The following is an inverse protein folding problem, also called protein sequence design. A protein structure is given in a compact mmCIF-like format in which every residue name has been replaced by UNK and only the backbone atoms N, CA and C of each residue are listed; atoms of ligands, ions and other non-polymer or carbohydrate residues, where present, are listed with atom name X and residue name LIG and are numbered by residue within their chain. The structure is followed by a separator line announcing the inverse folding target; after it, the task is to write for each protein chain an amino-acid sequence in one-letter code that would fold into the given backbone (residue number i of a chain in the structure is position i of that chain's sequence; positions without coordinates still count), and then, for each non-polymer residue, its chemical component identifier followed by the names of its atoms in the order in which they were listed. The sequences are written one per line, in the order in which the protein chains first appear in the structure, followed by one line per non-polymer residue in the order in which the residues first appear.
data_IF_087401983137
#
_entry.id   IF_087401983137
#
_cell.length_a   1.000
_cell.length_b   1.000
_cell.length_c   1.000
_cell.angle_alpha   90.00
_cell.angle_beta   90.00
_cell.angle_gamma   90.00
#
_symmetry.space_group_name_H-M   'P 1'
#
loop_
_entity.id
_entity.type
_entity.pdbx_description
1 polymer ?
#
# COMPACT_ATOMS: atom_id res chain seq x y z
N UNK A 1 -19.65 -109.23 26.46
CA UNK A 1 -19.15 -108.49 28.01
C UNK A 1 -17.25 -108.43 27.57
N UNK A 2 -16.74 -107.13 27.84
CA UNK A 2 -16.81 -106.10 28.58
C UNK A 2 -16.92 -104.71 28.76
N UNK A 3 -17.28 -103.82 28.90
CA UNK A 3 -17.18 -102.22 28.97
C UNK A 3 -16.09 -101.99 29.73
N UNK A 4 -15.55 -101.02 28.89
CA UNK A 4 -15.64 -99.79 29.89
C UNK A 4 -15.47 -98.54 29.17
N UNK A 5 -15.49 -97.21 29.15
CA UNK A 5 -15.25 -96.14 28.89
C UNK A 5 -14.38 -95.25 29.54
N UNK A 6 -14.17 -94.19 29.29
CA UNK A 6 -13.72 -93.04 27.91
C UNK A 6 -12.61 -92.38 28.50
N UNK A 7 -12.13 -91.76 27.52
CA UNK A 7 -11.04 -90.35 27.55
C UNK A 7 -11.10 -89.62 26.65
N UNK A 8 -11.41 -88.31 26.68
CA UNK A 8 -11.27 -87.58 25.52
C UNK A 8 -10.17 -86.88 24.94
N UNK A 9 -9.96 -86.08 23.97
CA UNK A 9 -8.84 -85.19 23.40
C UNK A 9 -9.64 -84.46 22.25
N UNK A 10 -9.61 -83.47 22.32
CA UNK A 10 -9.71 -82.21 21.81
C UNK A 10 -8.59 -81.84 20.53
N UNK A 11 -9.12 -81.71 19.41
CA UNK A 11 -8.08 -80.59 18.64
C UNK A 11 -9.58 -80.44 17.12
N UNK A 12 -10.05 -78.97 17.63
CA UNK A 12 -9.09 -77.63 16.61
C UNK A 12 -10.68 -77.93 15.73
N UNK A 13 -11.13 -77.08 15.29
CA UNK A 13 -12.17 -76.78 13.95
C UNK A 13 -11.60 -75.32 13.57
N UNK A 14 -11.54 -75.54 12.07
CA UNK A 14 -11.70 -73.95 11.95
C UNK A 14 -11.84 -74.46 10.22
N UNK A 15 -12.72 -74.42 9.66
CA UNK A 15 -13.67 -74.57 8.56
C UNK A 15 -13.52 -72.65 7.47
N UNK A 16 -12.66 -73.33 6.83
CA UNK A 16 -12.95 -73.03 5.19
C UNK A 16 -13.16 -71.36 4.77
N UNK A 17 -12.48 -71.25 3.60
CA UNK A 17 -12.59 -69.78 2.47
C UNK A 17 -13.53 -68.86 2.13
N UNK A 18 -13.87 -67.97 3.01
CA UNK A 18 -14.70 -67.12 2.39
C UNK A 18 -14.37 -65.79 2.48
N UNK A 19 -13.17 -65.18 1.99
CA UNK A 19 -12.76 -64.05 2.27
C UNK A 19 -11.97 -63.70 1.17
N UNK A 20 -12.20 -64.24 -0.04
CA UNK A 20 -11.48 -63.72 -1.43
C UNK A 20 -12.44 -62.83 -2.04
N UNK A 21 -13.56 -63.60 -2.27
CA UNK A 21 -14.88 -62.48 -3.02
C UNK A 21 -15.22 -61.07 -2.51
N UNK A 22 -15.27 -60.92 -1.58
CA UNK A 22 -15.71 -59.81 -0.77
C UNK A 22 -14.75 -58.57 -0.96
N UNK A 23 -13.30 -58.94 -1.60
CA UNK A 23 -12.79 -57.31 -1.32
C UNK A 23 -12.59 -57.16 -2.76
N UNK A 24 -13.49 -57.59 -4.14
CA UNK A 24 -12.97 -57.52 -5.35
C UNK A 24 -14.36 -56.66 -5.62
N UNK A 25 -15.04 -56.72 -5.01
CA UNK A 25 -16.26 -55.48 -4.97
C UNK A 25 -16.93 -54.21 -4.47
N UNK A 26 -15.27 -54.39 -3.51
CA UNK A 26 -15.58 -52.81 -2.60
C UNK A 26 -14.42 -51.72 -3.36
N UNK A 27 -13.54 -52.70 -4.18
CA UNK A 27 -12.46 -51.66 -4.96
C UNK A 27 -13.13 -51.07 -6.10
N UNK A 28 -14.32 -51.86 -6.64
CA UNK A 28 -15.10 -50.82 -8.09
C UNK A 28 -16.05 -49.53 -7.46
N UNK A 29 -16.36 -49.66 -6.63
CA UNK A 29 -17.08 -48.51 -5.60
C UNK A 29 -16.26 -47.21 -5.72
N UNK A 30 -15.17 -47.50 -5.67
CA UNK A 30 -13.83 -46.13 -5.49
C UNK A 30 -13.77 -45.59 -6.38
N UNK A 31 -13.92 -45.72 -7.65
CA UNK A 31 -13.81 -45.43 -9.41
C UNK A 31 -14.67 -44.41 -9.37
N UNK A 32 -15.92 -44.25 -8.78
CA UNK A 32 -16.48 -43.04 -9.64
C UNK A 32 -17.01 -41.65 -8.62
N UNK A 33 -15.48 -41.23 -8.10
CA UNK A 33 -15.39 -39.82 -7.41
C UNK A 33 -14.34 -39.40 -7.82
N UNK A 34 -14.33 -39.02 -9.17
CA UNK A 34 -14.09 -37.57 -10.19
C UNK A 34 -14.96 -37.38 -9.90
N UNK A 35 -15.43 -35.97 -8.95
CA UNK A 35 -16.08 -34.76 -9.13
C UNK A 35 -15.63 -33.95 -10.03
N UNK A 36 -17.01 -33.73 -11.06
CA UNK A 36 -16.44 -32.72 -12.13
C UNK A 36 -15.89 -31.50 -11.19
N UNK A 37 -14.72 -31.07 -11.32
CA UNK A 37 -14.08 -30.31 -10.88
C UNK A 37 -14.41 -29.40 -12.03
N UNK A 38 -15.32 -28.13 -11.33
CA UNK A 38 -16.03 -27.12 -12.28
C UNK A 38 -14.89 -26.19 -13.21
N UNK A 39 -15.32 -25.92 -14.41
CA UNK A 39 -14.29 -25.38 -15.16
C UNK A 39 -13.69 -24.40 -14.67
N UNK A 40 -12.15 -24.30 -14.65
CA UNK A 40 -11.46 -22.70 -14.10
C UNK A 40 -12.46 -21.63 -14.54
N UNK A 41 -13.07 -20.84 -13.30
CA UNK A 41 -13.33 -19.77 -14.16
C UNK A 41 -12.73 -18.89 -13.93
N UNK A 42 -12.51 -17.65 -15.06
CA UNK A 42 -11.54 -16.80 -15.10
C UNK A 42 -11.84 -15.89 -13.86
N UNK A 43 -10.34 -15.27 -13.36
CA UNK A 43 -11.05 -14.50 -11.93
C UNK A 43 -10.95 -13.01 -12.74
N UNK A 44 -11.43 -12.85 -13.88
CA UNK A 44 -11.59 -11.48 -14.77
C UNK A 44 -10.59 -11.21 -15.24
N UNK A 45 -10.47 -10.20 -15.84
CA UNK A 45 -9.15 -9.29 -16.34
C UNK A 45 -8.33 -8.97 -15.45
N UNK A 46 -7.01 -9.25 -15.13
CA UNK A 46 -5.82 -8.85 -14.39
C UNK A 46 -5.54 -7.62 -14.27
N UNK A 47 -5.60 -6.77 -14.28
CA UNK A 47 -4.83 -5.13 -13.82
C UNK A 47 -3.74 -5.40 -14.44
N UNK A 48 -3.07 -4.71 -15.61
CA UNK A 48 -1.92 -4.75 -15.82
C UNK A 48 -0.95 -4.28 -14.76
N UNK A 49 -0.13 -4.87 -14.91
CA UNK A 49 1.23 -4.05 -13.49
C UNK A 49 1.52 -2.98 -14.19
N UNK A 50 1.45 -1.97 -13.31
CA UNK A 50 1.89 -0.50 -13.33
C UNK A 50 3.37 -0.75 -12.74
N UNK A 51 4.63 -0.21 -13.26
CA UNK A 51 5.65 0.00 -12.91
C UNK A 51 5.48 1.00 -12.10
N UNK A 52 6.15 1.21 -10.89
CA UNK A 52 6.61 2.64 -9.80
C UNK A 52 6.92 3.58 -10.95
N UNK A 53 6.25 4.84 -10.60
CA UNK A 53 6.62 6.45 -11.57
C UNK A 53 6.96 7.13 -10.27
N UNK A 54 8.23 7.51 -10.15
CA UNK A 54 8.71 8.53 -9.16
C UNK A 54 7.97 9.59 -9.53
N UNK A 55 7.36 10.56 -8.51
CA UNK A 55 6.66 12.04 -8.59
C UNK A 55 7.61 13.10 -8.88
N UNK A 56 8.97 13.28 -8.03
CA UNK A 56 9.65 14.06 -8.06
C UNK A 56 11.10 13.60 -8.06
N UNK A 57 11.59 13.55 -9.84
CA UNK A 57 12.84 12.85 -9.68
C UNK A 57 14.15 13.53 -9.85
N UNK A 58 14.20 15.06 -9.86
CA UNK A 58 14.59 15.63 -9.55
C UNK A 58 14.86 16.20 -7.81
N UNK A 59 14.29 15.65 -7.30
CA UNK A 59 14.49 15.88 -5.47
C UNK A 59 15.96 14.82 -5.10
N UNK A 60 16.63 15.83 -4.63
CA UNK A 60 17.65 14.87 -3.76
C UNK A 60 17.50 13.53 -2.94
N UNK A 61 18.06 12.94 -2.72
CA UNK A 61 17.61 11.64 -1.77
C UNK A 61 18.12 12.27 -0.53
N UNK A 62 17.50 11.69 0.58
CA UNK A 62 17.46 12.22 2.05
C UNK A 62 18.81 11.53 2.45
N UNK A 63 19.86 11.73 3.36
CA UNK A 63 20.65 10.42 4.06
C UNK A 63 19.98 10.00 5.17
N UNK A 64 20.55 8.62 5.58
CA UNK A 64 20.00 7.95 6.75
C UNK A 64 19.39 8.89 8.23
N UNK A 65 18.13 8.12 8.44
CA UNK A 65 17.33 8.68 9.64
C UNK A 65 18.16 8.68 10.72
N UNK A 66 17.57 9.73 11.74
CA UNK A 66 17.72 9.17 12.97
C UNK A 66 16.91 9.68 13.91
N UNK A 67 15.81 9.48 13.87
CA UNK A 67 14.51 9.57 14.26
C UNK A 67 13.23 8.21 14.04
N UNK A 68 12.31 8.48 14.82
CA UNK A 68 10.85 7.52 14.84
C UNK A 68 9.90 7.75 14.20
N UNK A 69 9.18 7.08 13.09
CA UNK A 69 8.26 7.89 12.39
C UNK A 69 6.69 7.42 13.91
N UNK A 70 5.38 8.51 13.15
CA UNK A 70 4.17 8.27 14.42
C UNK A 70 2.96 8.70 13.68
N UNK A 71 2.14 8.07 14.11
CA UNK A 71 0.43 8.32 14.19
C UNK A 71 -0.61 8.13 13.44
N UNK A 72 -1.65 7.56 14.08
CA UNK A 72 -2.78 7.13 13.20
C UNK A 72 -3.14 8.94 12.95
N UNK A 73 -3.56 9.15 11.38
CA UNK A 73 -4.48 10.76 11.14
C UNK A 73 -5.71 9.82 10.91
N UNK A 74 -6.36 10.77 10.46
CA UNK A 74 -7.94 10.66 9.94
C UNK A 74 -8.43 11.81 8.87
N UNK A 75 -9.11 11.77 7.90
CA UNK A 75 -9.71 12.42 6.87
C UNK A 75 -9.63 13.48 7.92
N UNK A 76 -9.43 14.79 7.10
CA UNK A 76 -10.12 16.57 7.55
C UNK A 76 -10.32 17.31 5.99
N UNK A 77 -11.97 17.95 6.74
CA UNK A 77 -12.06 18.71 5.49
C UNK A 77 -11.34 20.07 5.37
N UNK A 78 -10.53 20.80 4.38
CA UNK A 78 -9.42 22.02 3.94
C UNK A 78 -10.68 22.77 4.13
N UNK A 79 -10.45 24.09 5.73
CA UNK A 79 -11.22 25.18 6.01
C UNK A 79 -10.85 25.80 4.60
N UNK A 80 -12.31 26.34 4.96
CA UNK A 80 -11.76 28.25 3.69
C UNK A 80 -11.87 27.94 2.03
N UNK A 81 -12.09 26.96 1.58
CA UNK A 81 -12.21 25.93 0.50
C UNK A 81 -13.43 25.86 -0.05
N UNK A 82 -13.71 26.98 -1.05
CA UNK A 82 -15.18 26.88 -2.02
C UNK A 82 -16.02 25.29 -1.57
N UNK A 83 -17.01 25.16 -2.14
CA UNK A 83 -17.53 23.79 -2.79
C UNK A 83 -16.70 23.56 -3.79
N UNK A 84 -16.99 22.11 -4.21
CA UNK A 84 -16.49 21.74 -5.63
C UNK A 84 -17.98 20.73 -5.65
N UNK A 85 -18.64 21.50 -6.59
CA UNK A 85 -20.11 20.04 -6.99
C UNK A 85 -19.31 19.30 -8.58
N UNK A 86 -18.45 19.23 -8.75
CA UNK A 86 -17.76 18.41 -9.94
C UNK A 86 -17.10 17.19 -9.31
N UNK A 87 -16.75 17.10 -8.29
CA UNK A 87 -15.95 15.73 -7.46
C UNK A 87 -14.43 15.82 -8.28
N UNK A 88 -14.68 16.88 -9.25
CA UNK A 88 -12.67 17.20 -9.67
C UNK A 88 -11.87 18.34 -8.74
N UNK A 89 -10.80 17.59 -8.13
CA UNK A 89 -10.05 18.54 -7.21
C UNK A 89 -9.14 19.57 -8.34
N UNK A 90 -8.89 19.37 -9.38
CA UNK A 90 -8.19 20.29 -10.51
C UNK A 90 -9.14 21.53 -10.63
N UNK A 91 -10.85 21.46 -9.59
CA UNK A 91 -11.01 22.63 -9.82
C UNK A 91 -10.63 23.87 -8.63
N UNK A 92 -9.67 22.71 -7.10
CA UNK A 92 -9.21 23.88 -6.67
C UNK A 92 -7.58 24.00 -7.18
N UNK A 93 -7.20 25.49 -6.90
CA UNK A 93 -5.87 26.13 -6.75
C UNK A 93 -5.24 25.41 -5.78
N UNK A 94 -3.86 24.71 -6.03
CA UNK A 94 -3.34 23.63 -5.47
C UNK A 94 -2.38 24.72 -4.04
N UNK A 95 -1.91 25.89 -4.24
CA UNK A 95 -1.49 26.89 -3.81
C UNK A 95 -2.50 27.77 -2.49
N UNK A 96 -3.84 27.94 -3.19
CA UNK A 96 -4.53 28.17 -2.15
C UNK A 96 -5.17 27.15 -1.13
N UNK A 97 -5.20 25.56 -1.58
CA UNK A 97 -5.59 24.61 -0.70
C UNK A 97 -4.39 24.54 0.43
N UNK A 98 -3.47 24.55 0.34
CA UNK A 98 -2.09 24.22 0.96
C UNK A 98 -1.93 25.73 2.17
N UNK A 99 -2.06 26.67 1.47
CA UNK A 99 -2.41 27.96 2.59
C UNK A 99 -3.86 27.82 3.45
N UNK A 100 -4.79 27.37 3.00
CA UNK A 100 -5.85 27.67 3.82
C UNK A 100 -5.57 26.03 5.16
N UNK A 101 -4.93 24.92 4.64
CA UNK A 101 -4.93 24.20 5.38
C UNK A 101 -3.34 24.94 6.24
N UNK A 102 -2.21 24.95 5.84
CA UNK A 102 -1.26 25.30 7.01
C UNK A 102 -1.74 26.57 7.72
N UNK A 103 -2.36 27.26 6.87
CA UNK A 103 -3.00 28.53 7.77
C UNK A 103 -4.35 28.04 9.03
N UNK A 104 -4.62 26.67 9.13
CA UNK A 104 -5.71 26.34 9.75
C UNK A 104 -5.11 24.80 11.27
N UNK A 105 -3.82 24.96 10.39
CA UNK A 105 -2.83 24.08 11.33
C UNK A 105 -1.33 24.44 11.87
N UNK A 106 -1.40 26.17 11.32
CA UNK A 106 -0.44 26.38 12.05
C UNK A 106 0.74 26.21 13.58
N UNK A 107 -0.24 25.95 14.31
CA UNK A 107 0.64 25.61 16.04
C UNK A 107 0.77 24.34 15.77
N UNK A 108 0.50 23.35 14.98
CA UNK A 108 0.75 22.25 15.03
C UNK A 108 2.41 21.99 14.48
N UNK A 109 3.28 22.09 15.46
CA UNK A 109 5.05 22.03 14.97
C UNK A 109 5.70 20.70 15.08
N UNK A 110 4.64 19.82 15.51
CA UNK A 110 5.09 18.14 15.05
C UNK A 110 4.02 17.43 14.62
N UNK A 111 4.38 16.07 14.87
CA UNK A 111 3.32 15.21 14.13
C UNK A 111 3.23 15.29 12.61
N UNK A 112 1.96 14.66 11.97
CA UNK A 112 1.91 15.00 10.72
C UNK A 112 1.57 15.81 9.79
N UNK A 113 1.04 16.70 10.64
CA UNK A 113 0.77 18.66 10.26
C UNK A 113 2.08 19.40 10.26
N UNK A 114 2.80 19.00 11.46
CA UNK A 114 4.53 19.35 11.91
C UNK A 114 4.82 20.22 10.29
N UNK A 115 4.82 21.60 10.78
CA UNK A 115 5.54 22.56 9.84
C UNK A 115 6.56 23.35 10.77
N UNK A 116 7.61 23.45 10.19
CA UNK A 116 8.28 24.92 11.20
C UNK A 116 8.02 26.38 10.86
N UNK A 117 8.11 26.64 11.75
CA UNK A 117 7.78 28.18 11.42
C UNK A 117 8.24 28.73 10.01
N UNK A 118 9.66 28.69 9.73
CA UNK A 118 10.00 29.34 8.66
C UNK A 118 9.37 29.13 7.36
N UNK A 119 9.52 27.66 7.07
CA UNK A 119 8.32 26.75 6.11
C UNK A 119 7.17 27.36 6.11
N UNK A 120 6.17 27.49 7.37
CA UNK A 120 4.85 27.66 6.97
C UNK A 120 4.74 29.60 6.89
N UNK A 121 5.53 30.04 7.20
CA UNK A 121 5.98 31.24 6.58
C UNK A 121 6.18 31.33 5.22
N UNK A 122 6.98 30.85 4.41
CA UNK A 122 7.29 30.84 3.16
C UNK A 122 6.02 29.88 2.35
N UNK A 123 5.17 29.47 2.84
CA UNK A 123 4.22 28.48 2.51
C UNK A 123 2.89 29.97 2.33
N UNK A 124 2.69 31.12 3.37
CA UNK A 124 1.73 32.10 3.14
C UNK A 124 1.79 32.86 1.60
N UNK A 125 3.12 33.18 1.26
CA UNK A 125 4.00 33.85 0.30
C UNK A 125 3.78 33.22 -1.08
N UNK A 126 3.88 31.37 -1.41
CA UNK A 126 3.94 31.16 -2.22
C UNK A 126 2.81 30.96 -3.15
N UNK A 127 3.30 31.11 -4.57
CA UNK A 127 2.50 30.99 -5.82
C UNK A 127 3.80 29.88 -6.64
N UNK A 128 2.86 29.73 -7.80
CA UNK A 128 3.39 28.97 -8.69
C UNK A 128 5.00 29.78 -9.21
N UNK A 129 5.75 28.98 -9.40
CA UNK A 129 7.04 29.55 -10.35
C UNK A 129 8.07 30.61 -9.45
N UNK A 130 7.14 31.06 -7.96
CA UNK A 130 7.83 32.07 -6.83
C UNK A 130 8.86 31.17 -6.69
N UNK A 131 10.17 31.72 -6.79
CA UNK A 131 11.29 31.42 -5.30
C UNK A 131 11.74 31.25 -4.26
N UNK A 132 11.99 30.13 -3.91
CA UNK A 132 11.70 30.13 -2.30
C UNK A 132 10.52 29.32 -2.22
N UNK A 133 9.75 28.93 -3.06
CA UNK A 133 8.53 28.14 -2.20
C UNK A 133 8.94 26.88 -1.92
N UNK A 134 8.75 26.12 -0.52
CA UNK A 134 9.11 24.80 -0.31
C UNK A 134 8.14 24.03 -1.17
N UNK A 135 7.26 24.05 -2.17
CA UNK A 135 5.91 23.38 -2.06
C UNK A 135 6.90 22.65 -3.75
N UNK A 136 6.80 21.69 -3.81
CA UNK A 136 6.83 20.57 -5.04
C UNK A 136 6.06 21.08 -5.93
N UNK A 137 6.47 20.39 -7.34
CA UNK A 137 5.18 20.82 -8.70
C UNK A 137 3.92 19.40 -7.99
N UNK A 138 2.80 20.18 -8.25
CA UNK A 138 1.26 19.24 -7.77
C UNK A 138 1.41 18.18 -8.67
N UNK A 139 0.99 16.82 -8.23
CA UNK A 139 0.60 15.98 -9.15
C UNK A 139 -0.74 15.17 -8.86
N UNK A 140 -1.27 14.95 -9.47
CA UNK A 140 -2.34 14.48 -10.16
C UNK A 140 -2.51 12.79 -10.29
N UNK A 141 -3.19 11.61 -9.54
CA UNK A 141 -3.43 10.81 -9.63
C UNK A 141 -4.61 10.27 -8.61
N UNK A 142 -5.50 9.37 -9.80
CA UNK A 142 -6.59 8.46 -9.22
C UNK A 142 -5.96 7.49 -8.39
N UNK A 143 -5.72 7.38 -7.07
CA UNK A 143 -5.48 7.17 -6.03
C UNK A 143 -6.49 5.89 -5.07
N UNK A 144 -8.21 6.74 -5.14
CA UNK A 144 -9.43 5.60 -4.73
C UNK A 144 -9.65 5.31 -5.97
N UNK A 145 -9.65 5.02 -6.93
CA UNK A 145 -9.99 4.13 -8.03
C UNK A 145 -11.59 5.00 -8.54
N UNK A 146 -11.84 6.06 -8.02
CA UNK A 146 -13.38 6.46 -8.29
C UNK A 146 -13.53 7.10 -9.76
N UNK A 147 -11.92 7.24 -10.67
CA UNK A 147 -11.70 7.87 -11.60
C UNK A 147 -11.33 9.40 -11.79
N UNK A 148 -11.35 9.86 -10.27
CA UNK A 148 -11.25 11.46 -10.11
C UNK A 148 -9.23 11.73 -9.69
N UNK A 149 -8.60 12.15 -10.06
CA UNK A 149 -7.44 12.20 -9.86
C UNK A 149 -7.64 12.93 -8.23
N UNK A 150 -6.96 12.07 -7.03
CA UNK A 150 -6.44 12.76 -6.03
C UNK A 150 -4.95 13.81 -6.65
N UNK A 151 -4.93 15.20 -5.47
CA UNK A 151 -4.09 16.14 -5.30
C UNK A 151 -3.05 15.44 -4.61
N UNK A 152 -1.92 15.66 -5.36
CA UNK A 152 -0.88 14.98 -4.00
C UNK A 152 0.42 16.36 -4.48
N UNK A 153 0.79 16.42 -2.99
CA UNK A 153 1.59 17.60 -2.58
C UNK A 153 2.71 17.47 -1.87
N UNK A 154 3.96 17.50 -1.91
CA UNK A 154 5.05 17.56 -0.98
C UNK A 154 5.39 19.34 -0.96
N UNK A 155 6.24 19.09 0.72
CA UNK A 155 6.41 20.71 1.17
C UNK A 155 7.59 20.49 1.44
N UNK A 156 8.17 20.67 0.97
CA UNK A 156 10.21 20.74 1.28
C UNK A 156 10.39 21.18 2.67
N UNK A 157 10.92 20.60 3.84
CA UNK A 157 11.56 21.15 4.89
C UNK A 157 12.81 21.53 4.96
N UNK A 158 13.61 21.20 6.61
CA UNK A 158 14.56 21.64 6.79
C UNK A 158 14.95 19.77 6.73
N UNK A 159 16.41 19.41 6.75
CA UNK A 159 16.74 18.27 7.63
C UNK A 159 16.51 16.99 6.26
N UNK A 160 16.18 17.71 4.77
CA UNK A 160 15.37 16.76 3.76
C UNK A 160 14.04 16.05 4.34
N UNK A 161 13.28 16.99 5.25
CA UNK A 161 12.15 16.02 5.46
C UNK A 161 11.01 16.44 4.25
N UNK A 162 9.87 15.99 4.48
CA UNK A 162 9.31 16.60 3.28
C UNK A 162 7.58 16.11 3.89
N UNK A 163 6.73 17.46 3.95
CA UNK A 163 5.28 17.43 4.54
C UNK A 163 4.41 16.95 3.66
N UNK A 164 4.02 15.42 3.13
CA UNK A 164 3.53 15.14 2.01
C UNK A 164 2.03 15.19 2.75
N UNK A 165 0.79 15.24 1.59
CA UNK A 165 -0.66 15.47 1.54
C UNK A 165 -0.76 14.98 0.29
N UNK A 166 -2.25 14.78 0.55
CA UNK A 166 -3.02 13.97 -0.53
C UNK A 166 -4.67 14.86 -0.02
N UNK A 167 -5.31 14.67 -1.49
CA UNK A 167 -6.41 15.53 -1.13
C UNK A 167 -7.40 15.01 -2.08
N UNK A 168 -8.55 14.98 -2.03
CA UNK A 168 -9.79 14.46 -2.56
C UNK A 168 -10.75 15.32 -2.50
N UNK A 169 -12.39 15.32 -3.13
CA UNK A 169 -13.49 15.70 -3.09
C UNK A 169 -14.14 15.05 -2.57
N UNK A 170 -14.83 14.97 -1.26
CA UNK A 170 -15.66 14.16 -0.42
C UNK A 170 -16.79 14.78 -0.57
N UNK A 171 -17.98 14.74 -0.66
CA UNK A 171 -19.20 14.89 -0.29
C UNK A 171 -19.36 16.71 -1.33
N UNK A 172 -18.84 16.55 -2.25
CA UNK A 172 -18.59 18.15 -2.58
C UNK A 172 -17.74 18.89 -2.31
N UNK A 173 -16.75 18.48 -1.28
CA UNK A 173 -15.81 19.13 -0.23
C UNK A 173 -14.06 18.68 -0.63
N UNK A 174 -13.85 19.69 -0.54
CA UNK A 174 -12.27 19.44 -0.42
C UNK A 174 -11.68 18.73 0.89
N UNK A 175 -11.02 17.80 0.87
CA UNK A 175 -10.69 16.82 2.18
C UNK A 175 -9.61 16.60 1.70
N UNK A 176 -8.55 16.65 3.05
CA UNK A 176 -7.24 15.98 3.11
C UNK A 176 -7.23 14.67 3.41
N UNK A 177 -6.92 13.64 2.76
CA UNK A 177 -7.17 12.17 2.65
C UNK A 177 -5.75 11.41 3.17
N UNK A 178 -4.47 12.08 3.25
CA UNK A 178 -3.14 11.96 4.05
C UNK A 178 -2.60 13.50 4.13
N UNK A 179 -1.88 12.84 5.43
CA UNK A 179 -1.13 14.02 5.86
C UNK A 179 0.26 12.94 6.71
N UNK A 180 1.53 13.31 6.35
CA UNK A 180 2.65 12.71 7.13
C UNK A 180 3.90 13.19 6.75
N UNK A 181 4.95 13.12 7.44
CA UNK A 181 6.08 14.33 7.37
C UNK A 181 7.36 12.99 7.07
N UNK A 182 7.81 12.72 6.21
CA UNK A 182 9.08 11.54 5.79
C UNK A 182 10.22 12.39 5.50
N UNK A 183 11.50 11.45 5.63
CA UNK A 183 12.75 12.10 5.01
C UNK A 183 13.16 10.67 3.93
N UNK A 184 12.27 11.33 2.88
CA UNK A 184 12.58 10.03 1.82
C UNK A 184 13.84 10.58 0.33
N UNK A 185 14.25 9.15 0.27
CA UNK A 185 14.83 8.96 -0.75
C UNK A 185 14.19 9.20 -2.28
N UNK A 186 12.81 8.46 -2.24
CA UNK A 186 12.19 8.73 -3.58
C UNK A 186 10.27 9.02 -2.82
N UNK A 187 9.70 9.13 -3.74
CA UNK A 187 8.28 9.12 -3.37
C UNK A 187 7.78 8.75 -4.97
N UNK A 188 6.97 7.48 -4.75
CA UNK A 188 6.73 7.13 -5.99
C UNK A 188 5.26 7.16 -6.26
N UNK A 189 3.97 6.53 -7.36
CA UNK A 189 3.10 5.94 -7.50
C UNK A 189 2.81 4.81 -8.28
N UNK A 190 2.25 3.44 -7.82
CA UNK A 190 2.19 2.63 -9.06
C UNK A 190 0.94 1.99 -8.51
N UNK A 191 0.39 1.77 -9.84
CA UNK A 191 -0.90 1.61 -9.82
C UNK A 191 -2.07 2.77 -8.64
N UNK A 192 -2.50 2.69 -7.61
CA UNK A 192 -3.41 3.40 -6.55
C UNK A 192 -2.49 3.99 -5.04
N UNK A 193 -1.01 2.82 -5.09
CA UNK A 193 -0.63 2.94 -3.85
C UNK A 193 0.31 4.43 -4.20
N UNK A 194 0.20 4.91 -2.67
CA UNK A 194 1.96 5.51 -2.71
C UNK A 194 2.66 5.02 -1.73
N UNK A 195 3.75 5.09 -2.51
CA UNK A 195 4.94 4.08 -1.97
C UNK A 195 5.81 5.56 -1.89
N UNK A 196 6.82 5.35 -0.16
CA UNK A 196 7.44 6.47 0.01
C UNK A 196 8.90 5.26 0.52
N UNK A 197 9.82 5.96 0.02
CA UNK A 197 11.31 4.84 0.34
C UNK A 197 12.17 5.80 0.91
N UNK A 198 12.72 5.26 2.28
CA UNK A 198 12.56 5.62 3.21
C UNK A 198 14.49 5.30 3.23
N UNK A 199 15.98 6.09 3.54
CA UNK A 199 17.02 5.49 3.83
C UNK A 199 16.82 4.82 5.48
N UNK A 200 17.33 3.55 5.51
CA UNK A 200 17.60 2.60 6.45
C UNK A 200 18.87 3.09 7.19
N UNK A 201 19.00 2.54 8.56
CA UNK A 201 20.11 2.57 9.37
C UNK A 201 21.29 1.77 9.18
N UNK A 202 20.92 0.36 8.40
CA UNK A 202 21.48 -0.82 7.63
C UNK A 202 22.26 -0.18 6.46
N UNK A 203 23.24 0.29 5.96
CA UNK A 203 23.81 0.29 5.22
C UNK A 203 22.95 -0.52 3.77
N UNK A 204 22.73 0.15 2.60
CA UNK A 204 22.15 -0.84 1.24
C UNK A 204 20.45 -1.34 1.80
N UNK A 205 20.03 -0.99 2.66
CA UNK A 205 18.62 -1.23 3.09
C UNK A 205 17.92 0.54 2.86
N UNK A 206 16.09 0.24 2.42
CA UNK A 206 15.83 1.24 2.88
C UNK A 206 14.72 0.47 2.83
N UNK A 207 13.98 1.64 4.02
CA UNK A 207 12.30 1.54 4.52
C UNK A 207 11.28 1.74 3.29
N UNK A 208 10.79 0.86 3.07
CA UNK A 208 9.18 1.21 2.02
C UNK A 208 7.74 0.42 2.59
N UNK A 209 7.29 2.39 2.95
CA UNK A 209 6.27 2.70 3.40
C UNK A 209 5.41 2.42 1.92
N UNK A 210 4.05 1.91 2.06
CA UNK A 210 3.04 1.53 0.59
C UNK A 210 1.64 2.31 1.75
N UNK A 211 1.26 3.39 1.34
CA UNK A 211 -0.12 3.42 0.96
C UNK A 211 -1.27 3.87 0.64
N UNK A 212 -2.41 3.12 0.84
CA UNK A 212 -3.28 2.71 -0.22
C UNK A 212 -4.74 3.39 0.17
N UNK A 213 -5.39 3.63 -0.03
CA UNK A 213 -6.65 3.85 0.01
C UNK A 213 -8.03 3.24 0.92
N UNK A 214 -8.31 3.58 1.96
CA UNK A 214 -9.48 2.58 2.45
C UNK A 214 -10.73 3.66 2.53
N UNK A 215 -11.65 2.58 1.93
CA UNK A 215 -12.84 3.01 1.56
C UNK A 215 -13.68 3.71 3.21
N UNK A 216 -13.30 2.78 3.67
CA UNK A 216 -14.26 2.49 5.26
C UNK A 216 -13.75 4.06 6.07
N UNK A 217 -12.35 4.20 6.32
CA UNK A 217 -11.93 5.58 6.77
C UNK A 217 -11.83 6.44 5.96
N UNK A 218 -11.96 6.94 4.59
CA UNK A 218 -11.59 7.58 3.60
C UNK A 218 -10.39 8.20 3.49
N UNK A 219 -9.23 7.57 3.99
CA UNK A 219 -8.38 7.96 4.19
C UNK A 219 -7.06 6.94 3.31
N UNK A 220 -5.71 7.30 3.30
CA UNK A 220 -4.81 6.60 2.96
C UNK A 220 -3.66 6.19 3.72
N UNK A 221 -4.28 4.59 3.76
CA UNK A 221 -3.99 4.48 5.30
C UNK A 221 -2.84 3.38 4.65
N UNK A 222 -1.34 3.68 6.24
CA UNK A 222 -0.46 2.83 5.98
C UNK A 222 -0.51 1.17 5.67
N UNK A 223 -0.39 0.50 4.57
CA UNK A 223 -0.80 -0.77 4.39
C UNK A 223 0.77 -1.78 4.68
N UNK A 224 1.98 -1.70 4.33
CA UNK A 224 2.86 -2.22 4.61
C UNK A 224 4.10 -0.96 5.07
N UNK A 225 4.99 -1.48 5.63
CA UNK A 225 5.97 -1.34 5.91
C UNK A 225 7.61 -2.15 6.00
N UNK A 226 8.63 -2.02 4.84
CA UNK A 226 9.03 -3.19 4.61
C UNK A 226 10.59 -2.60 4.71
N UNK A 227 11.49 -3.21 5.05
CA UNK A 227 12.55 -3.21 5.09
C UNK A 227 13.33 -3.84 3.97
N UNK A 228 13.33 -3.07 2.73
CA UNK A 228 13.57 -3.95 1.45
C UNK A 228 15.51 -3.62 0.91
N UNK A 229 16.54 -4.30 0.85
CA UNK A 229 17.50 -3.96 0.11
C UNK A 229 17.54 -3.13 -1.05
N UNK A 230 18.35 -2.02 -1.45
CA UNK A 230 18.22 -0.72 -2.24
C UNK A 230 19.89 -1.65 -3.09
N UNK A 231 19.90 -1.71 -4.16
CA UNK A 231 20.84 -1.91 -5.47
C UNK A 231 21.36 -0.30 -5.23
N UNK A 232 21.99 0.42 -4.35
CA UNK A 232 22.87 1.48 -4.81
C UNK A 232 24.44 1.32 -4.54
N UNK A 233 25.05 0.80 -5.58
CA UNK A 233 26.01 0.99 -6.19
C UNK A 233 25.67 2.19 -7.62
N UNK A 234 25.65 3.26 -7.69
CA UNK A 234 25.79 3.84 -9.06
C UNK A 234 25.97 3.63 -10.15
N UNK A 235 24.23 3.61 -10.49
CA UNK A 235 24.42 3.22 -12.44
C UNK A 235 23.66 4.36 -12.88
N UNK A 236 24.66 5.37 -13.33
CA UNK A 236 24.38 6.66 -14.81
C UNK A 236 24.21 4.92 -15.60
N UNK A 237 23.50 5.14 -15.89
CA UNK A 237 23.49 4.82 -17.54
C UNK A 237 23.85 4.88 -18.49
N UNK A 238 24.74 5.46 -19.07
CA UNK A 238 24.78 6.20 -20.36
C UNK A 238 23.93 5.95 -21.01
N UNK A 239 23.47 7.37 -21.42
CA UNK A 239 22.03 7.16 -22.68
C UNK A 239 22.83 7.16 -24.07
N UNK A 240 22.91 6.03 -24.99
CA UNK A 240 23.45 5.91 -26.09
C UNK A 240 22.91 6.42 -26.64
N UNK A 241 23.38 7.65 -27.86
CA UNK A 241 22.91 8.50 -28.75
C UNK A 241 22.77 7.63 -30.16
N UNK A 242 21.53 7.03 -30.53
CA UNK A 242 21.63 6.98 -31.55
C UNK A 242 21.45 7.89 -32.76
N UNK A 243 22.65 8.20 -33.78
CA UNK A 243 22.80 8.93 -34.89
C UNK A 243 22.18 7.99 -36.28
#
# INVERSE_FOLDING_TARGET
MPRPAPYPRTATSARRPARVLAAAALLAVAATGCGTVGEPVGAGRTAPAAAPSRLWPDRPPAPTPTGEQHDDVTSTRVPGIAAIPSGDVRAADPYTVIKAEVAAHRDDVTGADGLDDPTAAKIASCTRGRPGCPLRAPVYRDLTGDGHDELIMGIEMEEHLVGLRCYTVVDGRLTRVMATVVQPSAIEVAGRDLIVWEPSTTPHYAVRSVYSWDAHRRYMDLRSDEIRRTDTAGSSHPAERHR
#
